data_IF_318790407305
#
_entry.id   IF_318790407305
#
_cell.length_a   1.000
_cell.length_b   1.000
_cell.length_c   1.000
_cell.angle_alpha   90.00
_cell.angle_beta   90.00
_cell.angle_gamma   90.00
#
_symmetry.space_group_name_H-M   'P 1'
#
loop_
_entity.id
_entity.type
_entity.pdbx_description
1 polymer ?
#
# COMPACT_ATOMS: atom_id res chain seq x y z
N UNK A 1 0.95 -19.20 11.15
CA UNK A 1 -0.29 -19.03 12.44
C UNK A 1 -1.38 -18.63 11.61
N UNK A 2 -2.20 -19.77 11.11
CA UNK A 2 -3.60 -19.96 10.47
C UNK A 2 -4.33 -19.43 11.85
N UNK A 3 -4.62 -18.06 12.24
CA UNK A 3 -5.47 -18.14 12.83
C UNK A 3 -7.28 -18.16 12.07
N UNK A 4 -7.60 -19.16 11.71
CA UNK A 4 -8.50 -19.31 11.72
C UNK A 4 -10.27 -18.44 11.74
N UNK A 5 -10.49 -18.00 11.20
CA UNK A 5 -11.53 -16.76 11.34
C UNK A 5 -12.64 -18.04 12.09
N UNK A 6 -12.71 -17.56 13.26
CA UNK A 6 -13.86 -18.83 13.98
C UNK A 6 -14.95 -18.16 13.60
N UNK A 7 -15.96 -18.90 13.31
CA UNK A 7 -17.36 -18.64 13.12
C UNK A 7 -18.29 -19.60 13.95
N UNK A 8 -19.09 -18.41 14.95
CA UNK A 8 -19.69 -18.85 15.96
C UNK A 8 -21.08 -18.73 15.21
N UNK A 9 -22.16 -19.81 15.39
CA UNK A 9 -23.43 -19.80 14.99
C UNK A 9 -23.70 -19.67 13.34
N UNK A 10 -22.61 -19.48 12.48
CA UNK A 10 -22.48 -18.97 11.57
C UNK A 10 -22.00 -17.49 10.93
N UNK A 11 -21.99 -17.17 12.20
CA UNK A 11 -21.39 -15.45 12.12
C UNK A 11 -19.36 -15.35 12.79
N UNK A 12 -18.95 -14.19 11.59
CA UNK A 12 -17.90 -13.63 12.24
C UNK A 12 -17.35 -13.71 13.40
N UNK A 13 -16.54 -14.34 14.27
CA UNK A 13 -16.27 -13.80 15.56
C UNK A 13 -15.67 -12.01 14.97
N UNK A 14 -16.23 -10.88 15.50
CA UNK A 14 -15.56 -9.21 15.42
C UNK A 14 -14.63 -9.38 16.06
N UNK A 15 -14.43 -9.41 17.24
CA UNK A 15 -13.43 -8.89 18.21
C UNK A 15 -11.96 -10.06 17.91
N UNK A 16 -10.92 -9.64 17.55
CA UNK A 16 -9.99 -10.27 17.72
C UNK A 16 -9.36 -10.21 18.72
N UNK A 17 -8.71 -11.39 19.32
CA UNK A 17 -7.40 -11.31 20.20
C UNK A 17 -6.27 -11.99 19.90
N UNK A 18 -5.20 -11.69 20.26
CA UNK A 18 -4.06 -12.21 20.01
C UNK A 18 -2.97 -11.61 21.18
N UNK A 19 -1.56 -12.14 20.93
CA UNK A 19 -1.00 -11.26 21.62
C UNK A 19 0.43 -11.22 20.89
N UNK A 20 1.16 -10.11 21.22
CA UNK A 20 2.24 -9.55 20.04
C UNK A 20 3.17 -9.01 21.07
N UNK A 21 4.71 -9.27 20.84
CA UNK A 21 5.77 -8.69 21.33
C UNK A 21 5.45 -8.02 22.75
N UNK A 22 4.76 -8.91 23.91
CA UNK A 22 4.62 -9.03 24.99
C UNK A 22 3.60 -8.22 25.46
N UNK A 23 2.27 -7.72 25.03
CA UNK A 23 1.08 -7.08 24.88
C UNK A 23 -0.29 -7.92 24.74
N UNK A 24 -1.34 -7.89 25.19
CA UNK A 24 -2.70 -8.32 24.98
C UNK A 24 -3.37 -7.14 23.82
N UNK A 25 -3.29 -7.58 22.57
CA UNK A 25 -4.26 -7.05 21.89
C UNK A 25 -5.46 -7.37 21.47
N UNK A 26 -6.74 -6.37 21.42
CA UNK A 26 -7.77 -6.91 20.77
C UNK A 26 -8.06 -5.72 19.63
N UNK A 27 -9.01 -6.31 18.94
CA UNK A 27 -9.04 -5.45 17.77
C UNK A 27 -10.75 -5.91 17.63
N UNK A 28 -11.92 -4.70 17.83
CA UNK A 28 -12.77 -5.12 16.97
C UNK A 28 -13.06 -4.54 15.72
N UNK A 29 -13.47 -5.64 14.54
CA UNK A 29 -13.16 -5.32 13.57
C UNK A 29 -14.25 -4.36 12.61
N UNK A 30 -15.51 -4.30 13.47
CA UNK A 30 -16.43 -3.72 12.83
C UNK A 30 -16.30 -1.54 13.04
N UNK A 31 -15.59 -0.94 14.41
CA UNK A 31 -15.00 -0.19 14.87
C UNK A 31 -13.78 0.19 14.73
N UNK A 32 -12.91 -0.93 14.40
CA UNK A 32 -11.51 -0.47 13.83
C UNK A 32 -11.08 0.44 15.37
N UNK A 33 -11.32 -0.11 16.67
CA UNK A 33 -10.53 0.15 17.32
C UNK A 33 -9.56 -0.21 18.26
N UNK A 34 -8.35 -0.33 18.57
CA UNK A 34 -7.32 -1.61 19.05
C UNK A 34 -7.02 -1.05 20.33
N UNK A 35 -7.07 -2.08 20.95
CA UNK A 35 -6.92 -1.69 22.98
C UNK A 35 -5.86 -3.24 23.04
N UNK A 36 -5.06 -2.14 23.97
CA UNK A 36 -4.01 -2.80 24.80
C UNK A 36 -4.20 -3.16 25.92
N UNK A 37 -4.51 -4.31 26.66
CA UNK A 37 -5.39 -4.90 27.73
C UNK A 37 -4.39 -5.63 28.54
N UNK A 38 -4.47 -5.67 29.97
CA UNK A 38 -3.91 -6.71 30.97
C UNK A 38 -4.49 -8.41 30.68
N UNK A 39 -3.89 -9.24 31.43
CA UNK A 39 -3.98 -10.30 31.23
C UNK A 39 -5.39 -10.80 31.68
N UNK A 40 -5.99 -9.98 32.81
CA UNK A 40 -7.43 -10.28 33.34
C UNK A 40 -8.71 -9.75 32.50
N UNK A 41 -8.56 -8.65 31.42
CA UNK A 41 -9.52 -8.26 30.68
C UNK A 41 -9.43 -9.10 29.32
N UNK A 42 -8.29 -9.63 29.36
CA UNK A 42 -7.77 -10.38 28.10
C UNK A 42 -8.86 -11.31 28.10
N UNK A 43 -9.22 -12.19 29.44
CA UNK A 43 -9.16 -13.70 29.69
C UNK A 43 -11.21 -13.39 29.88
N UNK A 44 -11.08 -12.25 30.44
CA UNK A 44 -12.91 -11.37 30.31
C UNK A 44 -13.58 -11.39 28.72
N UNK A 45 -12.68 -10.54 27.79
CA UNK A 45 -13.49 -10.71 26.54
C UNK A 45 -12.87 -11.44 25.78
N UNK A 46 -12.29 -12.82 26.46
CA UNK A 46 -12.81 -14.40 25.48
C UNK A 46 -14.17 -14.89 26.24
N UNK A 47 -14.62 -14.57 27.26
CA UNK A 47 -15.86 -14.98 27.76
C UNK A 47 -17.16 -14.15 27.90
N UNK A 48 -16.64 -12.89 27.73
CA UNK A 48 -17.66 -12.23 27.67
C UNK A 48 -19.37 -12.07 27.00
N UNK A 49 -18.63 -12.79 25.70
CA UNK A 49 -20.41 -12.85 24.88
C UNK A 49 -20.37 -14.60 24.83
N UNK A 50 -20.19 -15.08 25.64
CA UNK A 50 -20.66 -16.71 25.64
C UNK A 50 -21.42 -17.33 27.20
N UNK A 51 -21.05 -15.93 28.11
CA UNK A 51 -21.64 -16.17 29.47
C UNK A 51 -22.21 -15.47 29.95
N UNK A 52 -22.85 -15.20 31.04
CA UNK A 52 -23.32 -14.01 31.87
C UNK A 52 -21.96 -13.57 32.95
N UNK A 53 -22.44 -12.40 33.11
CA UNK A 53 -21.11 -11.92 34.35
C UNK A 53 -20.57 -12.83 35.69
N UNK A 54 -21.90 -13.68 36.29
CA UNK A 54 -21.63 -14.37 37.41
C UNK A 54 -20.94 -15.50 37.41
N UNK A 55 -20.97 -15.94 36.04
CA UNK A 55 -20.33 -17.64 35.56
C UNK A 55 -18.80 -17.05 35.03
N UNK A 56 -18.78 -15.93 34.58
CA UNK A 56 -17.24 -15.40 34.40
C UNK A 56 -16.44 -14.87 35.93
N UNK A 57 -17.20 -14.72 36.72
CA UNK A 57 -16.53 -14.48 38.21
C UNK A 57 -16.29 -15.56 38.47
N UNK A 58 -17.42 -16.84 38.58
CA UNK A 58 -17.03 -18.20 38.77
C UNK A 58 -15.81 -19.00 37.99
N UNK A 59 -15.92 -18.75 36.34
CA UNK A 59 -14.65 -19.62 35.72
C UNK A 59 -13.34 -18.44 36.16
N UNK A 60 -12.61 -17.70 36.92
CA UNK A 60 -11.56 -16.93 36.75
C UNK A 60 -11.41 -16.30 38.20
N UNK A 61 -12.23 -16.40 39.64
CA UNK A 61 -12.17 -16.09 40.80
C UNK A 61 -10.77 -17.10 41.45
N UNK A 62 -10.55 -18.19 40.91
CA UNK A 62 -9.33 -18.71 41.34
C UNK A 62 -7.82 -17.93 40.30
N UNK A 63 -7.79 -17.60 39.84
CA UNK A 63 -6.86 -16.22 38.91
C UNK A 63 -6.97 -15.15 39.42
N UNK A 64 -8.24 -14.15 39.79
CA UNK A 64 -7.94 -12.77 39.74
C UNK A 64 -9.09 -12.53 41.16
N UNK A 65 -9.31 -11.64 41.84
CA UNK A 65 -10.12 -10.95 42.44
C UNK A 65 -11.43 -10.66 42.04
N UNK A 66 -12.65 -11.18 42.54
CA UNK A 66 -14.10 -10.74 42.35
C UNK A 66 -14.51 -9.53 41.76
N UNK A 67 -13.97 -8.60 42.56
CA UNK A 67 -14.24 -7.09 42.94
C UNK A 67 -13.59 -7.27 41.67
N UNK A 68 -12.69 -7.50 40.86
CA UNK A 68 -11.45 -6.64 40.07
C UNK A 68 -12.04 -7.11 38.92
N UNK A 69 -12.70 -8.57 38.49
CA UNK A 69 -13.18 -9.21 37.50
C UNK A 69 -14.64 -8.24 37.12
N UNK A 70 -15.60 -8.09 38.59
CA UNK A 70 -16.93 -6.89 38.36
C UNK A 70 -16.49 -5.74 37.37
N UNK A 71 -15.27 -4.78 38.13
CA UNK A 71 -15.08 -3.87 37.65
C UNK A 71 -14.72 -3.85 35.88
N UNK A 72 -13.24 -4.55 35.66
CA UNK A 72 -12.87 -4.87 34.22
C UNK A 72 -14.40 -5.10 33.64
N UNK A 73 -15.30 -5.85 33.58
CA UNK A 73 -16.60 -6.24 32.75
C UNK A 73 -17.22 -4.66 32.76
N UNK A 74 -17.06 -4.52 33.92
CA UNK A 74 -18.09 -2.61 33.67
C UNK A 74 -17.38 -2.13 32.89
N UNK A 75 -15.91 -1.59 32.72
CA UNK A 75 -15.02 -0.73 31.58
C UNK A 75 -15.40 -1.60 30.30
N UNK A 76 -15.61 -2.89 30.23
CA UNK A 76 -15.92 -3.86 28.69
C UNK A 76 -17.19 -3.10 28.44
N UNK A 77 -18.27 -3.19 29.12
CA UNK A 77 -19.32 -2.62 28.81
C UNK A 77 -19.36 -0.91 28.28
N UNK A 78 -18.71 -0.57 29.42
CA UNK A 78 -18.75 1.18 28.56
C UNK A 78 -17.78 1.17 27.64
N UNK A 79 -16.93 0.36 27.22
CA UNK A 79 -16.60 0.37 25.73
C UNK A 79 -17.61 -0.16 24.51
N UNK A 80 -18.27 -1.08 25.18
CA UNK A 80 -19.17 -1.40 23.97
C UNK A 80 -20.16 -0.33 23.98
N UNK A 81 -20.83 0.11 24.96
CA UNK A 81 -21.43 1.59 24.98
C UNK A 81 -21.14 2.62 24.11
N UNK A 82 -19.80 2.80 24.39
CA UNK A 82 -18.82 3.90 23.43
C UNK A 82 -19.01 3.72 21.89
N UNK A 83 -19.18 2.49 21.76
CA UNK A 83 -19.09 2.00 20.22
C UNK A 83 -17.62 1.40 19.77
N UNK A 84 -17.09 1.18 20.95
CA UNK A 84 -15.30 0.63 20.54
C UNK A 84 -14.88 -0.93 20.90
N UNK A 85 -16.18 -1.64 21.16
CA UNK A 85 -15.93 -3.27 21.72
C UNK A 85 -17.16 -3.66 21.40
N UNK A 86 -17.07 -4.99 20.76
CA UNK A 86 -18.32 -5.41 20.46
C UNK A 86 -19.54 -4.97 19.50
N UNK A 87 -19.05 -4.53 18.64
CA UNK A 87 -19.58 -3.61 17.63
C UNK A 87 -20.73 -4.01 16.74
N UNK A 88 -21.90 -3.69 15.93
CA UNK A 88 -22.32 -4.49 15.00
C UNK A 88 -21.98 -3.58 13.93
N UNK A 89 -22.37 -4.49 12.51
CA UNK A 89 -21.62 -3.74 11.40
C UNK A 89 -23.05 -2.99 10.90
N UNK A 90 -22.84 -1.79 11.58
CA UNK A 90 -23.59 -0.63 10.91
C UNK A 90 -24.01 -0.72 9.11
N UNK A 91 -22.86 -0.87 8.40
CA UNK A 91 -23.07 -1.23 6.79
C UNK A 91 -23.53 -2.31 6.33
N UNK A 92 -23.72 -3.55 7.07
CA UNK A 92 -24.18 -4.63 6.61
C UNK A 92 -25.66 -4.14 5.87
N UNK A 93 -26.29 -3.69 6.11
CA UNK A 93 -27.60 -3.57 5.10
C UNK A 93 -27.03 -2.67 4.07
N UNK A 94 -26.14 -1.92 4.00
CA UNK A 94 -25.80 -0.86 2.66
C UNK A 94 -24.71 -1.58 1.85
N UNK A 95 -24.59 -2.30 1.94
CA UNK A 95 -23.73 -3.11 0.28
C UNK A 95 -24.32 -3.52 -0.43
N UNK A 96 -25.61 -3.54 -0.58
CA UNK A 96 -26.32 -3.38 -1.99
C UNK A 96 -26.26 -2.00 -2.62
N UNK A 97 -26.41 -0.55 -1.58
CA UNK A 97 -26.64 0.44 -2.29
C UNK A 97 -24.73 0.58 -2.78
N UNK A 98 -23.88 0.26 -2.71
CA UNK A 98 -22.05 0.12 -2.76
C UNK A 98 -22.15 -1.01 -4.24
N UNK A 99 -22.44 -1.59 -4.17
CA UNK A 99 -23.09 -2.34 -5.75
C UNK A 99 -23.63 -1.43 -7.17
N UNK A 100 -24.75 -0.63 -6.77
CA UNK A 100 -25.47 -0.06 -7.59
C UNK A 100 -25.10 1.64 -7.62
N UNK A 101 -23.70 2.13 -6.58
CA UNK A 101 -23.35 3.15 -6.80
C UNK A 101 -22.79 3.27 -8.03
N UNK A 102 -22.99 4.97 -8.82
CA UNK A 102 -22.23 5.02 -10.10
C UNK A 102 -20.91 5.06 -10.04
N UNK A 103 -20.23 4.74 -11.17
CA UNK A 103 -18.63 4.70 -11.15
C UNK A 103 -18.42 6.09 -11.81
N UNK A 104 -17.22 6.35 -10.45
CA UNK A 104 -16.54 7.77 -11.11
C UNK A 104 -15.32 7.53 -11.07
N UNK A 105 -14.68 7.67 -12.04
CA UNK A 105 -13.12 7.62 -12.40
C UNK A 105 -12.40 8.51 -11.38
N UNK A 106 -11.46 8.30 -10.66
CA UNK A 106 -10.79 9.14 -9.50
C UNK A 106 -9.56 9.35 -10.05
N UNK A 107 -8.60 7.98 -10.93
CA UNK A 107 -7.47 8.34 -11.08
C UNK A 107 -7.07 7.08 -12.50
N UNK A 108 -5.95 7.54 -13.51
CA UNK A 108 -5.29 6.68 -13.91
C UNK A 108 -3.48 6.58 -13.84
N UNK A 109 -3.70 5.42 -14.51
CA UNK A 109 -2.32 5.22 -14.23
C UNK A 109 -1.80 5.17 -16.08
N UNK A 110 -1.49 6.19 -16.06
CA UNK A 110 -0.87 5.78 -18.00
C UNK A 110 0.88 5.03 -18.36
N UNK A 111 0.42 3.98 -18.98
CA UNK A 111 1.77 3.39 -19.34
C UNK A 111 2.47 4.35 -20.45
N UNK A 112 3.27 5.24 -20.23
CA UNK A 112 4.23 5.90 -20.84
C UNK A 112 4.98 5.58 -21.79
N UNK A 113 5.88 4.58 -21.20
CA UNK A 113 6.27 3.63 -22.27
C UNK A 113 6.20 1.81 -21.79
N UNK A 114 5.82 1.16 -22.62
CA UNK A 114 6.14 0.03 -22.75
C UNK A 114 7.29 -0.64 -23.09
N UNK A 115 8.27 -0.08 -22.08
CA UNK A 115 9.61 -0.25 -22.81
C UNK A 115 10.30 -0.18 -21.19
N UNK A 116 11.65 -0.53 -20.58
CA UNK A 116 12.45 -0.41 -19.78
C UNK A 116 13.77 -0.22 -19.98
N UNK A 117 14.78 0.16 -18.98
CA UNK A 117 16.44 0.04 -19.36
C UNK A 117 17.00 -1.00 -18.05
N UNK A 118 15.91 -1.26 -17.30
CA UNK A 118 16.13 -2.28 -16.19
C UNK A 118 15.81 -3.60 -16.71
N UNK A 119 16.01 -4.68 -16.08
CA UNK A 119 15.63 -6.04 -16.19
C UNK A 119 15.29 -7.17 -14.89
N UNK A 120 14.52 -6.10 -14.24
CA UNK A 120 14.04 -6.84 -12.78
C UNK A 120 13.71 -7.81 -12.97
N UNK A 121 14.27 -9.21 -11.93
CA UNK A 121 13.60 -10.36 -12.04
C UNK A 121 12.32 -10.93 -11.62
N UNK A 122 11.71 -10.17 -10.65
CA UNK A 122 10.68 -9.98 -10.20
C UNK A 122 9.30 -9.17 -11.47
N UNK A 123 9.58 -8.51 -12.47
CA UNK A 123 9.07 -7.59 -13.24
C UNK A 123 7.55 -8.07 -13.38
N UNK A 124 6.32 -8.08 -13.16
CA UNK A 124 5.20 -8.39 -13.71
C UNK A 124 4.66 -8.11 -15.19
N UNK A 125 5.65 -6.75 -15.44
CA UNK A 125 5.51 -6.30 -16.75
C UNK A 125 7.06 -6.72 -18.06
N UNK A 126 7.31 -7.55 -17.48
CA UNK A 126 7.79 -8.68 -18.51
C UNK A 126 9.29 -7.34 -18.82
N UNK A 127 9.68 -6.39 -18.09
CA UNK A 127 11.08 -5.67 -18.67
C UNK A 127 10.09 -4.34 -19.06
N UNK A 128 8.98 -4.16 -18.68
CA UNK A 128 8.35 -3.23 -19.60
C UNK A 128 6.96 -3.64 -20.74
N UNK A 129 7.34 -4.94 -21.16
CA UNK A 129 6.76 -5.37 -22.59
C UNK A 129 4.94 -5.45 -22.17
N UNK A 130 4.73 -6.19 -21.37
CA UNK A 130 3.33 -6.29 -20.54
C UNK A 130 3.28 -7.36 -21.20
N UNK A 131 3.41 -8.57 -21.82
CA UNK A 131 3.32 -9.71 -22.71
C UNK A 131 2.98 -9.39 -24.06
N UNK A 132 3.40 -8.10 -24.20
CA UNK A 132 3.00 -7.77 -25.54
C UNK A 132 4.03 -6.88 -26.49
N UNK A 133 4.28 -5.73 -27.06
CA UNK A 133 5.43 -5.41 -27.91
C UNK A 133 5.51 -3.79 -27.12
N UNK A 134 7.10 -3.63 -27.57
CA UNK A 134 7.58 -2.28 -26.92
C UNK A 134 6.61 -1.23 -27.57
N UNK A 135 6.14 -0.05 -27.16
CA UNK A 135 5.84 1.05 -27.04
C UNK A 135 6.12 2.44 -26.76
N UNK A 136 6.09 3.46 -27.32
CA UNK A 136 5.89 4.37 -26.20
C UNK A 136 4.28 5.38 -26.59
N UNK A 137 3.42 5.81 -25.77
CA UNK A 137 2.55 6.73 -25.31
C UNK A 137 2.55 8.13 -26.20
N UNK A 138 1.70 8.12 -27.53
CA UNK A 138 1.92 9.47 -28.10
C UNK A 138 1.07 10.57 -26.87
N UNK A 139 1.48 11.34 -27.35
CA UNK A 139 0.78 12.87 -26.61
C UNK A 139 -0.99 12.79 -26.70
N UNK A 140 -1.32 12.46 -27.98
CA UNK A 140 -2.70 12.22 -27.83
C UNK A 140 -3.75 11.26 -27.52
N UNK A 141 -2.82 10.03 -27.10
CA UNK A 141 -3.16 8.90 -26.51
C UNK A 141 -3.51 9.69 -25.33
N UNK A 142 -2.60 10.00 -24.91
CA UNK A 142 -2.18 10.36 -23.36
C UNK A 142 -3.25 11.73 -23.14
N UNK A 143 -3.37 12.19 -23.88
CA UNK A 143 -4.15 13.52 -23.82
C UNK A 143 -5.67 13.17 -23.93
N UNK A 144 -6.12 12.39 -24.98
CA UNK A 144 -7.40 11.67 -24.97
C UNK A 144 -7.94 10.57 -23.76
N UNK A 145 -6.74 10.00 -23.07
CA UNK A 145 -6.61 9.76 -21.26
C UNK A 145 -7.01 10.38 -20.42
N UNK A 146 -6.72 11.93 -20.58
CA UNK A 146 -7.03 12.88 -19.50
C UNK A 146 -8.37 13.50 -19.74
N UNK A 147 -8.35 13.58 -20.85
CA UNK A 147 -10.59 13.83 -21.37
C UNK A 147 -11.11 12.91 -20.82
N UNK A 148 -11.07 11.54 -21.03
CA UNK A 148 -11.82 10.54 -20.61
C UNK A 148 -11.53 10.97 -18.75
N UNK A 149 -10.57 10.72 -18.53
CA UNK A 149 -10.46 11.16 -16.93
C UNK A 149 -11.26 12.11 -16.39
N UNK A 150 -11.71 13.19 -17.12
CA UNK A 150 -12.63 14.45 -16.60
C UNK A 150 -14.00 13.84 -16.95
N UNK A 151 -13.90 13.71 -18.16
CA UNK A 151 -15.87 13.13 -18.44
C UNK A 151 -16.38 12.13 -17.47
N UNK A 152 -15.50 11.28 -16.89
CA UNK A 152 -15.86 10.64 -16.29
C UNK A 152 -15.80 10.74 -14.68
N UNK A 153 -15.10 12.05 -13.97
CA UNK A 153 -14.81 11.81 -12.52
C UNK A 153 -16.20 12.42 -11.94
N UNK A 154 -17.24 12.84 -12.67
CA UNK A 154 -18.28 13.29 -12.02
C UNK A 154 -18.02 15.09 -11.10
N UNK A 155 -18.34 15.13 -10.01
CA UNK A 155 -18.13 16.20 -9.22
C UNK A 155 -16.89 16.13 -8.66
N UNK A 156 -15.97 14.85 -8.71
CA UNK A 156 -14.75 15.07 -8.04
C UNK A 156 -13.69 15.85 -8.63
N UNK A 157 -12.91 16.86 -7.70
CA UNK A 157 -12.56 17.85 -8.13
C UNK A 157 -10.70 17.47 -8.47
N UNK A 158 -10.22 16.18 -7.43
CA UNK A 158 -9.13 16.36 -7.43
C UNK A 158 -9.45 14.89 -8.04
N UNK A 159 -8.22 15.19 -8.89
CA UNK A 159 -8.00 13.69 -9.89
C UNK A 159 -6.71 13.17 -10.13
N UNK A 160 -6.27 11.82 -9.67
CA UNK A 160 -5.18 11.37 -9.79
C UNK A 160 -4.57 10.75 -11.24
N UNK A 161 -3.04 11.47 -11.58
CA UNK A 161 -2.66 10.45 -12.53
C UNK A 161 -1.12 9.92 -12.35
N UNK A 162 -1.13 8.80 -12.47
CA UNK A 162 0.44 7.81 -12.39
C UNK A 162 1.09 7.92 -13.73
N UNK A 163 2.07 8.71 -14.07
CA UNK A 163 2.96 8.35 -14.94
C UNK A 163 3.49 7.20 -14.68
N UNK A 164 3.82 5.96 -15.21
CA UNK A 164 4.09 4.45 -15.13
C UNK A 164 4.30 3.97 -16.32
N UNK A 165 4.24 2.67 -16.46
CA UNK A 165 4.84 1.57 -17.55
C UNK A 165 6.06 1.03 -16.79
N UNK A 166 6.66 0.52 -17.82
CA UNK A 166 8.19 0.25 -17.96
C UNK A 166 9.16 0.94 -17.35
N UNK A 167 9.81 2.46 -17.97
CA UNK A 167 10.09 3.40 -17.32
C UNK A 167 9.62 4.39 -17.56
N UNK A 168 8.93 5.53 -17.37
CA UNK A 168 7.93 6.65 -18.20
C UNK A 168 8.82 7.66 -18.40
N UNK A 169 10.63 7.83 -17.78
CA UNK A 169 11.16 9.05 -18.17
C UNK A 169 12.12 8.50 -19.22
N UNK A 170 11.54 7.10 -19.81
CA UNK A 170 12.04 6.50 -21.46
C UNK A 170 11.62 7.75 -22.66
N UNK A 171 10.49 8.20 -22.10
CA UNK A 171 9.10 8.86 -22.99
C UNK A 171 9.00 10.68 -21.96
N UNK A 172 10.17 10.92 -21.54
CA UNK A 172 10.00 12.15 -20.79
C UNK A 172 9.04 13.39 -21.63
N UNK A 173 9.51 13.52 -22.60
CA UNK A 173 8.80 14.61 -23.46
C UNK A 173 7.11 14.60 -23.64
N UNK A 174 6.79 13.33 -23.57
CA UNK A 174 5.29 13.20 -23.93
C UNK A 174 5.14 13.64 -22.58
N UNK A 175 5.64 12.65 -20.95
CA UNK A 175 5.28 13.54 -19.51
C UNK A 175 4.81 15.02 -19.41
N UNK A 176 5.98 15.49 -20.15
CA UNK A 176 6.15 17.28 -19.80
C UNK A 176 4.58 17.94 -20.50
N UNK A 177 4.64 17.39 -21.92
CA UNK A 177 3.39 17.67 -22.70
C UNK A 177 1.63 17.32 -22.00
N UNK A 178 2.02 16.37 -21.37
CA UNK A 178 0.75 15.53 -20.61
C UNK A 178 0.51 16.50 -19.20
N UNK A 179 1.35 16.67 -18.49
CA UNK A 179 1.33 17.39 -16.91
C UNK A 179 0.73 19.17 -17.78
N UNK A 180 1.68 19.97 -18.67
CA UNK A 180 1.12 21.17 -19.20
C UNK A 180 -0.01 21.15 -19.59
N UNK A 181 -0.83 19.99 -20.25
CA UNK A 181 -2.16 19.95 -20.62
C UNK A 181 -3.15 20.07 -19.76
N UNK A 182 -2.67 18.89 -19.29
CA UNK A 182 -3.35 18.74 -17.62
C UNK A 182 -3.71 20.35 -17.27
N UNK A 183 -2.98 20.67 -16.49
CA UNK A 183 -2.78 22.16 -16.08
C UNK A 183 -3.41 23.20 -16.97
N UNK A 184 -3.70 23.03 -18.61
CA UNK A 184 -4.28 23.81 -18.80
C UNK A 184 -5.82 23.67 -18.95
N UNK A 185 -6.20 22.50 -18.72
CA UNK A 185 -7.64 22.27 -18.51
C UNK A 185 -7.99 21.99 -17.26
N UNK A 186 -7.58 22.89 -16.02
CA UNK A 186 -7.75 22.18 -15.06
C UNK A 186 -9.11 23.50 -14.66
N UNK A 187 -9.18 24.64 -14.77
CA UNK A 187 -9.47 26.14 -14.41
C UNK A 187 -11.24 25.50 -14.87
N UNK A 188 -10.92 25.48 -16.17
CA UNK A 188 -12.30 25.18 -17.27
C UNK A 188 -13.17 24.10 -16.71
N UNK A 189 -12.57 23.25 -15.78
CA UNK A 189 -13.45 21.79 -15.58
C UNK A 189 -13.50 21.91 -13.81
N UNK A 190 -13.08 22.52 -13.35
CA UNK A 190 -12.82 22.69 -12.01
C UNK A 190 -12.45 21.21 -11.53
N UNK A 191 -11.15 20.93 -11.90
CA UNK A 191 -10.76 20.10 -11.53
C UNK A 191 -9.35 20.02 -11.14
N UNK A 192 -8.25 19.75 -10.50
CA UNK A 192 -7.22 19.71 -9.97
C UNK A 192 -6.35 18.50 -10.15
N UNK A 193 -4.97 18.12 -10.97
CA UNK A 193 -4.82 17.07 -11.17
C UNK A 193 -3.42 16.97 -10.13
N UNK A 194 -3.38 15.87 -9.51
CA UNK A 194 -1.88 15.23 -8.40
C UNK A 194 -1.56 14.02 -9.88
N UNK A 195 0.03 14.83 -10.13
CA UNK A 195 0.65 13.64 -10.73
C UNK A 195 1.85 13.20 -10.03
N UNK A 196 1.69 12.33 -10.28
CA UNK A 196 2.74 11.03 -9.60
C UNK A 196 3.37 10.12 -10.71
N UNK A 197 5.08 10.44 -10.02
CA UNK A 197 6.20 9.61 -11.32
C UNK A 197 6.59 8.71 -10.48
N UNK A 198 6.29 7.27 -10.89
CA UNK A 198 6.85 6.01 -10.82
C UNK A 198 8.29 6.12 -11.58
N UNK A 199 9.29 5.99 -11.15
CA UNK A 199 10.93 5.45 -12.05
C UNK A 199 11.44 4.83 -11.17
N UNK A 200 12.31 4.29 -12.11
CA UNK A 200 13.48 3.33 -11.70
C UNK A 200 14.81 3.89 -11.90
N UNK A 201 14.35 5.31 -11.68
CA UNK A 201 15.75 6.42 -11.44
C UNK A 201 16.96 6.37 -12.18
N UNK A 202 16.79 5.83 -13.35
CA UNK A 202 18.60 5.52 -13.86
C UNK A 202 18.55 6.74 -15.31
N UNK A 203 17.62 7.44 -15.61
CA UNK A 203 17.29 8.50 -16.68
C UNK A 203 17.19 9.82 -15.36
N UNK A 204 17.08 9.33 -14.27
CA UNK A 204 17.03 10.52 -13.54
C UNK A 204 17.75 11.70 -13.93
N UNK A 205 18.05 13.00 -14.39
CA UNK A 205 19.14 14.12 -14.35
C UNK A 205 18.08 15.62 -13.47
N UNK A 206 19.14 16.42 -13.63
CA UNK A 206 18.45 17.91 -12.74
C UNK A 206 17.42 18.04 -13.87
N UNK A 207 17.24 18.79 -14.82
CA UNK A 207 16.04 18.77 -15.53
C UNK A 207 14.82 18.05 -15.01
N UNK A 208 15.08 16.56 -15.22
CA UNK A 208 13.98 16.06 -14.81
C UNK A 208 13.34 16.08 -13.25
N UNK A 209 14.72 16.45 -12.21
CA UNK A 209 14.26 16.57 -11.19
C UNK A 209 13.62 18.32 -11.11
N UNK A 210 14.04 18.64 -11.47
CA UNK A 210 13.26 20.59 -11.06
C UNK A 210 12.10 20.21 -11.65
N UNK A 211 11.64 19.77 -12.93
CA UNK A 211 10.22 19.83 -13.25
C UNK A 211 9.43 18.35 -12.45
N UNK A 212 9.92 18.09 -11.76
CA UNK A 212 9.15 16.99 -10.97
C UNK A 212 9.16 17.28 -9.47
N UNK A 213 10.02 18.06 -9.22
CA UNK A 213 9.50 18.79 -7.91
C UNK A 213 8.34 20.32 -8.12
N UNK A 214 8.05 20.90 -9.25
CA UNK A 214 7.78 21.57 -9.45
C UNK A 214 6.34 21.07 -9.70
N UNK A 215 6.23 19.70 -10.28
CA UNK A 215 4.82 19.38 -10.89
C UNK A 215 4.08 18.39 -10.33
N UNK A 216 4.96 17.13 -10.01
CA UNK A 216 4.88 16.30 -9.25
C UNK A 216 4.31 16.24 -8.02
N UNK A 217 3.20 15.70 -7.85
CA UNK A 217 2.13 15.53 -6.35
C UNK A 217 2.89 14.68 -5.13
N UNK A 218 3.64 13.67 -6.04
CA UNK A 218 4.85 12.56 -5.71
C UNK A 218 5.42 12.07 -5.94
N UNK A 219 6.82 11.28 -5.84
CA UNK A 219 7.79 10.40 -6.32
C UNK A 219 7.98 9.11 -5.91
N UNK A 220 7.68 8.27 -6.91
CA UNK A 220 8.00 6.40 -6.10
C UNK A 220 8.92 6.28 -6.90
N UNK A 221 10.43 5.92 -6.03
CA UNK A 221 11.85 5.92 -6.33
C UNK A 221 11.91 4.44 -6.25
N UNK A 222 11.89 3.25 -7.06
CA UNK A 222 11.77 2.14 -7.39
C UNK A 222 13.68 1.93 -6.91
N UNK A 223 13.51 0.94 -5.59
CA UNK A 223 15.07 0.30 -5.18
C UNK A 223 14.41 -0.79 -3.78
N UNK A 224 15.39 -1.27 -4.22
CA UNK A 224 15.18 -3.04 -3.37
C UNK A 224 15.50 -2.91 -1.77
N UNK A 225 16.19 -2.31 -1.73
CA UNK A 225 17.40 -1.88 -0.40
C UNK A 225 18.61 -1.94 -0.48
N UNK A 226 19.92 -3.10 0.35
CA UNK A 226 20.84 -3.70 -0.04
C UNK A 226 21.38 -3.23 -1.08
N UNK A 227 22.52 -2.87 -1.59
CA UNK A 227 23.27 -3.01 -2.66
C UNK A 227 23.13 -4.48 -3.62
N UNK A 228 23.77 -5.19 -2.72
CA UNK A 228 23.48 -6.61 -3.14
C UNK A 228 22.15 -7.16 -3.95
N UNK A 229 21.26 -7.46 -3.40
CA UNK A 229 19.95 -7.20 -3.49
C UNK A 229 19.19 -6.20 -4.42
N UNK A 230 19.76 -5.38 -4.41
CA UNK A 230 18.74 -3.85 -5.13
C UNK A 230 19.50 -5.40 -7.15
N UNK A 231 21.01 -5.49 -6.75
CA UNK A 231 21.44 -5.54 -8.10
C UNK A 231 21.35 -6.97 -8.38
N UNK A 232 21.23 -7.72 -7.71
CA UNK A 232 20.49 -9.02 -8.12
C UNK A 232 19.44 -8.67 -8.42
N UNK A 233 18.36 -8.32 -7.83
CA UNK A 233 17.17 -8.43 -8.53
C UNK A 233 16.41 -7.07 -9.47
N UNK A 234 17.41 -6.29 -9.98
CA UNK A 234 16.91 -5.13 -10.22
C UNK A 234 18.30 -4.73 -11.41
N UNK A 235 18.94 -5.77 -12.26
CA UNK A 235 20.42 -5.28 -13.25
C UNK A 235 19.26 -4.70 -14.40
N UNK A 236 20.72 -3.93 -14.55
CA UNK A 236 20.86 -3.08 -15.91
C UNK A 236 20.19 -4.48 -17.38
N UNK A 237 19.79 -3.47 -17.90
CA UNK A 237 19.40 -4.20 -19.58
C UNK A 237 20.54 -4.80 -19.80
N UNK A 238 21.80 -4.50 -19.99
CA UNK A 238 23.00 -4.82 -20.83
C UNK A 238 23.73 -5.79 -19.59
N UNK A 239 22.97 -5.48 -18.68
CA UNK A 239 24.44 -6.69 -17.74
C UNK A 239 25.43 -6.11 -16.63
N UNK A 240 25.91 -4.43 -17.42
CA UNK A 240 26.63 -3.96 -16.83
C UNK A 240 26.71 -3.02 -15.92
N UNK A 241 27.47 -3.17 -14.70
CA UNK A 241 27.48 -2.16 -13.62
C UNK A 241 25.98 -2.19 -12.85
N UNK A 242 26.69 -1.57 -11.47
CA UNK A 242 25.41 -1.46 -10.59
C UNK A 242 24.40 -0.63 -10.37
N UNK A 243 23.07 -0.88 -10.77
CA UNK A 243 21.76 -0.21 -10.88
C UNK A 243 21.53 0.70 -9.23
N UNK A 244 21.95 0.01 -8.24
CA UNK A 244 22.37 0.42 -7.24
C UNK A 244 22.87 1.81 -7.65
N UNK A 245 24.56 1.76 -7.58
CA UNK A 245 25.75 2.66 -7.48
C UNK A 245 24.91 4.24 -8.74
N UNK A 246 24.09 3.79 -9.91
CA UNK A 246 23.76 4.77 -10.69
C UNK A 246 22.43 5.53 -9.68
N UNK A 247 21.07 5.20 -9.36
CA UNK A 247 20.40 4.92 -8.39
C UNK A 247 20.64 6.29 -7.35
N UNK A 248 21.47 5.74 -6.57
CA UNK A 248 21.65 5.67 -4.83
C UNK A 248 21.59 7.50 -5.08
N UNK A 249 22.56 7.76 -4.94
CA UNK A 249 22.94 9.09 -5.27
C UNK A 249 21.99 10.07 -5.85
N UNK A 250 21.18 9.54 -6.79
CA UNK A 250 20.38 10.43 -7.63
C UNK A 250 18.91 10.82 -6.33
N UNK A 251 18.45 9.52 -5.90
CA UNK A 251 17.17 9.47 -4.77
C UNK A 251 17.26 10.38 -3.72
N UNK A 252 18.78 10.15 -3.48
CA UNK A 252 19.34 10.98 -1.89
C UNK A 252 19.27 12.56 -2.67
N UNK A 253 19.36 13.07 -3.61
CA UNK A 253 19.05 14.43 -4.29
C UNK A 253 17.49 14.48 -4.37
N UNK A 254 16.83 13.80 -4.60
CA UNK A 254 14.90 13.89 -4.89
C UNK A 254 14.87 14.13 -3.17
N UNK A 255 15.27 13.23 -2.59
CA UNK A 255 14.68 13.00 -1.05
C UNK A 255 14.85 14.53 -0.50
N UNK A 256 16.38 14.95 -0.31
CA UNK A 256 16.48 15.99 0.16
C UNK A 256 16.19 17.53 -0.48
N UNK A 257 15.73 17.71 -1.79
CA UNK A 257 15.47 18.30 -2.96
C UNK A 257 13.89 18.70 -2.25
N UNK A 258 12.96 17.41 -1.28
CA UNK A 258 11.43 17.62 -1.34
C UNK A 258 11.35 18.16 0.37
N UNK A 259 12.42 17.87 0.98
CA UNK A 259 13.01 17.96 2.17
C UNK A 259 12.23 16.88 2.73
N UNK A 260 12.40 15.54 2.58
CA UNK A 260 12.11 14.03 3.28
C UNK A 260 10.42 14.41 2.96
N UNK A 261 9.65 14.97 2.34
CA UNK A 261 8.33 14.67 2.08
C UNK A 261 7.86 14.72 0.71
N UNK A 262 6.61 13.70 -0.09
CA UNK A 262 5.95 13.86 -0.99
C UNK A 262 6.60 13.30 -1.84
N UNK A 263 7.43 11.48 -1.89
CA UNK A 263 7.87 10.96 -2.01
C UNK A 263 7.72 9.32 -1.76
N UNK A 264 8.46 8.52 -1.88
CA UNK A 264 8.90 7.07 -1.12
C UNK A 264 9.90 6.47 -2.21
N UNK A 265 10.52 6.07 -1.54
CA UNK A 265 11.81 4.69 -1.82
C UNK A 265 11.15 3.74 -1.68
N UNK A 266 10.54 3.01 -3.09
CA UNK A 266 9.85 1.32 -3.02
C UNK A 266 10.53 0.72 -3.01
N UNK A 267 10.24 -0.92 -2.97
CA UNK A 267 11.66 -1.74 -2.87
C UNK A 267 10.45 -3.11 -2.56
N UNK A 268 10.96 -4.44 -3.16
CA UNK A 268 9.91 -5.58 -3.33
C UNK A 268 11.31 -6.57 -2.52
N UNK A 269 10.73 -6.92 -1.60
CA UNK A 269 11.44 -8.53 -0.91
C UNK A 269 10.87 -9.54 -1.49
N UNK A 270 11.29 -10.69 -1.80
CA UNK A 270 11.59 -12.16 -2.41
C UNK A 270 12.37 -12.98 -1.29
N UNK A 271 11.32 -14.59 -1.98
CA UNK A 271 12.47 -15.58 -1.29
C UNK A 271 13.75 -15.19 -1.13
N UNK A 272 14.03 -14.32 -2.07
CA UNK A 272 15.71 -14.01 -2.10
C UNK A 272 16.17 -13.46 -0.81
N UNK A 273 15.71 -12.47 -0.33
CA UNK A 273 16.12 -11.45 0.87
C UNK A 273 14.96 -11.50 1.51
N UNK A 274 14.55 -12.69 1.99
CA UNK A 274 13.64 -12.90 3.62
C UNK A 274 13.81 -11.80 4.78
N UNK A 275 15.07 -11.77 4.75
CA UNK A 275 15.92 -10.64 5.95
C UNK A 275 15.58 -9.40 5.76
N UNK A 276 14.08 -8.99 4.64
CA UNK A 276 13.86 -7.35 4.24
C UNK A 276 13.99 -6.28 5.26
N UNK A 277 13.77 -6.53 6.36
CA UNK A 277 13.98 -5.71 7.74
C UNK A 277 15.69 -4.86 7.46
N UNK A 278 16.61 -5.61 7.15
CA UNK A 278 17.93 -4.71 7.05
C UNK A 278 18.18 -4.36 5.51
N UNK A 279 17.27 -4.37 4.58
CA UNK A 279 16.85 -3.82 3.28
C UNK A 279 15.81 -2.46 3.54
N UNK A 280 15.00 -2.51 4.57
CA UNK A 280 14.22 -0.81 5.10
C UNK A 280 15.28 -0.34 5.86
N UNK A 281 16.00 -0.78 7.12
CA UNK A 281 17.39 -0.33 7.56
C UNK A 281 18.54 0.56 7.08
N UNK A 282 18.60 -0.33 6.12
CA UNK A 282 19.93 0.32 5.50
C UNK A 282 19.23 1.48 4.21
N UNK A 283 18.12 1.60 4.05
CA UNK A 283 17.77 2.65 3.61
C UNK A 283 17.41 3.41 4.19
N UNK A 284 16.76 3.41 5.43
CA UNK A 284 16.45 4.56 6.47
C UNK A 284 18.18 5.07 7.01
N UNK A 285 19.26 4.06 7.33
CA UNK A 285 20.64 4.82 7.29
C UNK A 285 21.00 5.21 6.23
N UNK A 286 20.54 5.41 4.90
CA UNK A 286 20.89 6.37 4.00
C UNK A 286 20.69 7.17 3.93
N UNK A 287 19.21 7.79 4.71
CA UNK A 287 18.81 8.73 4.74
C UNK A 287 17.47 9.72 4.24
N UNK A 288 16.71 7.80 3.88
CA UNK A 288 15.42 8.45 3.02
C UNK A 288 14.27 8.19 4.99
N UNK A 289 13.53 8.58 4.84
CA UNK A 289 12.71 9.01 5.55
C UNK A 289 11.46 8.57 5.16
N UNK A 290 10.83 8.06 4.15
CA UNK A 290 9.81 7.32 3.22
C UNK A 290 9.98 6.37 3.11
N UNK A 291 9.64 5.28 3.16
CA UNK A 291 10.13 3.84 2.96
C UNK A 291 8.66 2.83 2.55
N UNK A 292 8.65 2.14 1.68
CA UNK A 292 7.86 1.46 1.14
C UNK A 292 8.32 -0.20 0.46
N UNK A 293 8.76 -1.09 1.73
CA UNK A 293 8.94 -2.72 0.91
C UNK A 293 8.31 -3.21 0.88
N UNK A 294 7.70 -3.72 -0.51
CA UNK A 294 6.33 -4.64 -0.32
C UNK A 294 7.16 -5.92 -0.98
N UNK A 295 6.23 -7.25 -0.18
CA UNK A 295 6.18 -8.42 -0.85
C UNK A 295 6.10 -8.88 -2.15
N UNK A 296 6.65 -9.38 -3.08
CA UNK A 296 6.54 -9.76 -3.95
C UNK A 296 5.32 -10.88 -4.39
N UNK A 297 4.32 -10.21 -5.21
CA UNK A 297 3.59 -11.09 -5.85
C UNK A 297 4.05 -11.86 -7.08
N UNK A 298 3.66 -12.90 -7.08
CA UNK A 298 4.85 -14.20 -8.02
C UNK A 298 4.00 -15.43 -8.14
N UNK A 299 4.06 -16.17 -9.10
CA UNK A 299 3.62 -17.49 -9.29
C UNK A 299 4.42 -18.50 -8.49
N UNK A 300 3.62 -19.49 -7.40
CA UNK A 300 4.29 -20.29 -6.41
C UNK A 300 5.94 -20.93 -7.07
N UNK A 301 5.80 -21.38 -8.57
CA UNK A 301 6.78 -21.75 -9.67
C UNK A 301 8.10 -20.78 -9.69
N UNK A 302 7.94 -19.28 -9.14
CA UNK A 302 8.64 -18.68 -8.97
C UNK A 302 10.14 -18.61 -8.35
N UNK A 303 11.26 -18.61 -8.82
CA UNK A 303 12.56 -19.41 -7.82
C UNK A 303 12.51 -17.61 -6.55
N UNK A 304 11.62 -17.01 -6.67
CA UNK A 304 11.82 -15.44 -5.89
C UNK A 304 10.65 -15.68 -5.32
N UNK A 305 9.74 -16.32 -5.53
CA UNK A 305 8.43 -16.73 -5.29
C UNK A 305 8.47 -16.68 -3.33
N UNK A 306 7.74 -15.84 -2.42
CA UNK A 306 7.50 -15.90 -1.06
C UNK A 306 6.64 -17.22 -1.28
N UNK A 307 6.93 -18.65 -0.11
CA UNK A 307 6.71 -20.05 0.01
C UNK A 307 5.98 -19.53 1.74
N UNK A 308 5.29 -20.32 1.81
CA UNK A 308 4.62 -20.50 3.19
C UNK A 308 5.72 -20.78 4.24
N UNK A 309 6.69 -21.98 4.15
CA UNK A 309 8.02 -22.19 4.94
C UNK A 309 8.17 -20.82 5.37
N UNK A 310 8.63 -19.87 4.39
CA UNK A 310 9.03 -18.44 4.88
C UNK A 310 8.67 -17.55 6.29
N UNK A 311 7.06 -17.36 6.13
CA UNK A 311 6.08 -16.77 6.66
C UNK A 311 6.46 -16.55 8.07
N UNK A 312 6.58 -17.53 8.76
CA UNK A 312 7.02 -16.94 10.31
C UNK A 312 8.68 -16.83 10.52
N UNK A 313 9.84 -16.64 9.88
CA UNK A 313 10.50 -15.93 9.49
C UNK A 313 9.85 -14.47 9.11
N UNK A 314 9.65 -14.17 8.28
CA UNK A 314 8.70 -13.10 7.53
C UNK A 314 8.21 -12.13 8.82
N UNK A 315 7.72 -13.39 9.67
CA UNK A 315 6.81 -12.03 10.69
C UNK A 315 8.06 -11.75 11.70
N UNK A 316 8.56 -12.76 12.38
CA UNK A 316 9.78 -12.50 13.17
C UNK A 316 11.04 -11.07 12.78
N UNK A 317 11.36 -10.96 10.92
CA UNK A 317 11.34 -9.75 10.92
C UNK A 317 10.52 -8.60 10.59
N UNK A 318 8.90 -8.95 10.69
CA UNK A 318 8.29 -7.57 10.75
C UNK A 318 8.59 -7.14 12.34
N UNK A 319 8.00 -8.18 13.20
CA UNK A 319 8.70 -7.53 14.66
C UNK A 319 10.05 -6.97 15.55
N UNK A 320 10.55 -7.54 14.69
CA UNK A 320 12.39 -6.55 14.62
C UNK A 320 12.11 -5.35 13.92
N UNK A 321 11.70 -5.48 12.93
CA UNK A 321 11.38 -3.78 12.36
C UNK A 321 10.44 -2.72 13.17
N UNK A 322 9.67 -3.35 13.93
CA UNK A 322 8.74 -2.83 14.44
C UNK A 322 9.65 -2.09 16.01
N UNK A 323 9.99 -3.01 16.28
CA UNK A 323 11.06 -2.66 17.85
C UNK A 323 12.07 -1.59 17.24
N UNK A 324 12.64 -1.62 16.40
CA UNK A 324 14.14 -0.77 16.17
C UNK A 324 13.19 0.62 15.46
N UNK A 325 11.86 0.43 14.50
CA UNK A 325 11.29 1.72 14.57
C UNK A 325 11.08 2.96 15.71
N UNK A 326 10.61 1.73 16.69
CA UNK A 326 9.83 2.39 17.50
C UNK A 326 11.11 3.15 18.96
N UNK A 327 12.34 2.42 18.67
CA UNK A 327 13.69 2.94 19.34
C UNK A 327 13.89 4.28 18.84
N UNK A 328 14.23 4.03 17.13
CA UNK A 328 14.79 4.71 16.60
C UNK A 328 13.75 6.53 16.62
N UNK A 329 12.32 6.10 16.96
CA UNK A 329 11.60 6.98 16.82
C UNK A 329 11.54 7.86 18.09
N UNK A 330 12.02 7.19 19.10
CA UNK A 330 12.63 7.54 20.43
C UNK A 330 13.81 8.38 20.68
N UNK A 331 14.62 8.38 19.63
CA UNK A 331 16.27 8.43 19.61
C UNK A 331 16.06 9.83 18.52
N UNK A 332 14.44 10.19 18.26
CA UNK A 332 14.50 11.44 17.55
C UNK A 332 15.13 11.18 15.67
N UNK A 333 15.68 9.94 15.53
CA UNK A 333 15.78 9.65 14.57
C UNK A 333 14.68 8.14 13.32
N UNK A 334 13.92 8.50 13.59
CA UNK A 334 12.37 8.12 13.24
C UNK A 334 12.43 7.78 11.70
N UNK A 335 12.19 6.65 11.15
CA UNK A 335 11.85 6.92 9.53
C UNK A 335 9.66 6.70 9.58
N UNK A 336 9.51 6.84 8.42
CA UNK A 336 7.79 6.41 8.00
C UNK A 336 8.35 5.06 7.30
N UNK A 337 7.86 3.63 7.82
CA UNK A 337 7.39 2.52 7.28
C UNK A 337 5.95 2.21 6.23
N UNK A 338 6.01 2.36 5.32
CA UNK A 338 4.37 2.46 4.89
C UNK A 338 3.24 1.35 5.94
N UNK A 339 3.98 0.09 5.82
CA UNK A 339 2.78 -0.90 6.51
C UNK A 339 2.77 -0.90 8.13
N UNK A 340 3.64 0.04 8.69
CA UNK A 340 3.31 1.04 10.03
C UNK A 340 2.76 1.97 9.95
N UNK A 341 2.13 2.65 8.85
CA UNK A 341 1.19 3.72 9.05
C UNK A 341 -0.29 3.61 8.95
N UNK A 342 -0.45 2.78 9.99
CA UNK A 342 -2.00 3.05 10.46
C UNK A 342 -2.91 3.91 11.48
N UNK A 343 -3.62 4.91 10.05
CA UNK A 343 -4.31 5.80 11.32
C UNK A 343 -5.36 4.81 12.05
N UNK A 344 -4.42 4.52 13.61
CA UNK A 344 -5.83 4.18 13.99
C UNK A 344 -6.96 5.05 14.94
N UNK A 345 -7.17 5.86 14.72
CA UNK A 345 -8.32 7.27 14.69
C UNK A 345 -9.52 7.11 14.30
N UNK A 346 -9.13 7.02 12.85
CA UNK A 346 -9.93 6.80 11.64
C UNK A 346 -10.94 5.79 11.69
N UNK A 347 -10.39 4.92 12.28
CA UNK A 347 -11.31 3.54 11.98
C UNK A 347 -11.26 2.80 10.66
N UNK A 348 -12.05 1.34 9.92
CA UNK A 348 -11.83 1.36 9.16
C UNK A 348 -12.46 1.91 8.12
N UNK A 349 -11.40 1.71 6.71
CA UNK A 349 -12.06 2.25 5.63
C UNK A 349 -13.51 1.76 4.96
N UNK A 350 -14.65 2.20 5.07
CA UNK A 350 -15.63 1.56 4.92
C UNK A 350 -15.56 1.23 3.26
N UNK A 351 -15.10 2.14 2.60
CA UNK A 351 -15.00 2.17 0.98
C UNK A 351 -14.56 0.94 0.39
N UNK A 352 -13.05 0.72 1.21
CA UNK A 352 -12.28 -0.60 0.81
C UNK A 352 -12.56 -1.87 1.43
N UNK A 353 -13.77 -1.71 2.52
CA UNK A 353 -14.38 -3.11 2.92
C UNK A 353 -15.21 -3.87 1.92
N UNK A 354 -16.14 -2.49 1.58
CA UNK A 354 -17.13 -2.73 0.62
C UNK A 354 -16.85 -3.32 -1.30
N UNK A 355 -15.89 -2.51 -1.38
CA UNK A 355 -15.93 -2.08 -2.93
C UNK A 355 -14.29 -3.04 -3.35
N UNK A 356 -13.40 -3.07 -2.08
CA UNK A 356 -11.84 -3.04 -2.33
C UNK A 356 -11.07 -1.61 -2.69
N UNK A 357 -10.09 -1.64 -3.74
CA UNK A 357 -9.25 -0.61 -4.10
C UNK A 357 -9.64 0.11 -5.30
N UNK A 358 -10.82 -0.29 -6.08
CA UNK A 358 -11.86 0.69 -6.75
C UNK A 358 -11.30 0.59 -8.29
N UNK A 359 -10.54 -0.74 -8.26
CA UNK A 359 -9.61 -1.22 -9.49
C UNK A 359 -10.68 -1.58 -10.78
N UNK A 360 -10.54 -1.36 -11.61
CA UNK A 360 -11.61 -1.25 -12.53
C UNK A 360 -13.10 -0.36 -12.45
N UNK A 361 -13.09 0.17 -11.58
CA UNK A 361 -14.15 1.38 -11.31
C UNK A 361 -14.27 2.48 -11.16
N UNK A 362 -13.14 2.97 -10.06
CA UNK A 362 -12.33 4.22 -10.00
C UNK A 362 -11.02 4.39 -10.27
N UNK A 363 -10.39 3.66 -10.39
CA UNK A 363 -9.19 3.10 -11.21
C UNK A 363 -8.74 2.22 -11.75
N UNK A 364 -8.04 3.21 -13.18
CA UNK A 364 -7.76 2.14 -14.64
C UNK A 364 -6.50 2.75 -15.23
N UNK A 365 -6.35 1.56 -15.84
CA UNK A 365 -4.72 1.72 -16.79
C UNK A 365 -4.73 1.97 -17.73
N UNK A 366 -3.91 2.71 -18.59
CA UNK A 366 -4.08 3.07 -19.82
C UNK A 366 -2.99 2.61 -20.68
N UNK A 367 -3.09 1.94 -21.70
CA UNK A 367 -1.53 1.57 -22.58
C UNK A 367 -1.31 2.76 -23.20
N UNK A 368 0.31 2.32 -24.31
CA UNK A 368 0.69 3.27 -25.41
C UNK A 368 -0.48 3.52 -26.39
N UNK A 369 -1.41 1.98 -26.70
CA UNK A 369 -2.25 2.39 -27.78
C UNK A 369 -3.62 3.00 -27.40
N UNK A 370 -3.82 2.90 -26.26
CA UNK A 370 -5.17 3.71 -25.26
C UNK A 370 -6.19 3.03 -25.01
N UNK A 371 -5.63 1.82 -24.98
CA UNK A 371 -7.04 0.06 -24.24
C UNK A 371 -6.79 0.67 -22.68
N UNK A 372 -7.73 0.29 -22.15
CA UNK A 372 -8.80 0.47 -20.84
C UNK A 372 -8.19 -0.90 -19.81
N UNK A 373 -7.41 -0.92 -18.95
CA UNK A 373 -7.89 -1.89 -17.93
C UNK A 373 -7.96 -2.00 -16.61
N UNK A 374 -8.10 -2.48 -15.40
CA UNK A 374 -8.69 -3.02 -14.74
C UNK A 374 -7.67 -2.16 -13.43
N UNK A 375 -6.58 -2.18 -13.98
CA UNK A 375 -5.26 -2.10 -13.13
C UNK A 375 -3.90 -2.36 -13.90
N UNK A 376 -3.09 -1.60 -13.21
CA UNK A 376 -1.81 -1.80 -14.15
C UNK A 376 -0.85 -3.38 -14.13
N UNK A 377 -1.33 -4.01 -13.50
CA UNK A 377 -0.89 -5.45 -13.14
C UNK A 377 -1.58 -6.79 -14.14
N UNK A 378 -2.55 -5.94 -14.54
CA UNK A 378 -3.82 -6.80 -15.77
C UNK A 378 -2.96 -6.11 -17.02
N UNK A 379 -2.81 -5.09 -17.21
CA UNK A 379 -2.45 -5.02 -18.23
C UNK A 379 -1.95 -5.85 -19.35
N UNK A 380 -2.84 -6.82 -20.66
CA UNK A 380 -2.45 -7.36 -21.29
C UNK A 380 -2.67 -9.30 -21.02
N UNK A 381 -3.09 -8.93 -19.45
CA UNK A 381 -3.60 -10.60 -19.23
C UNK A 381 -4.36 -11.23 -19.51
N UNK A 382 -5.29 -9.96 -19.41
CA UNK A 382 -6.90 -10.30 -19.89
C UNK A 382 -7.04 -9.66 -21.43
N UNK A 383 -7.30 -10.57 -22.20
CA UNK A 383 -8.17 -9.87 -23.49
C UNK A 383 -9.69 -9.59 -22.95
N UNK A 384 -9.39 -8.24 -22.30
CA UNK A 384 -11.03 -7.88 -22.60
C UNK A 384 -12.13 -7.53 -23.50
N UNK A 385 -13.39 -8.62 -23.42
CA UNK A 385 -14.22 -7.89 -24.07
C UNK A 385 -14.34 -6.29 -24.22
N UNK A 386 -13.52 -5.84 -24.78
CA UNK A 386 -13.79 -4.24 -24.84
C UNK A 386 -15.79 -4.12 -25.02
N UNK A 387 -17.06 -3.56 -24.10
CA UNK A 387 -17.56 -3.39 -24.10
C UNK A 387 -18.21 -2.77 -25.40
#
# INVERSE_FOLDING_TARGET
MQTAIKKRNGKLEMVHQYKNNGYNIVLDVNSGSVHVVDDMVYDIIALYEKMPLDTIVEELENKYPENDIREAYSEIEQLKEAGQLFTEDIYENYIDAFKDRPTVVKALCLHIAHDCNLACRYCFAEEGEYHGRRALMSFEVGKKALDFLVANSGSRKNLEVDFFGGEPTMNWEVVKQLVEYGRSIEEANNKKFRFTLTTNGILLNDEILEFANKEMSNIVLSIDGRKEINDLMRPTRNGHGSSYDIIMPKFKKVAESRNQMNYYVRGTFTHNNLDFSKDVLHLADEGFEQISVEPVVAQPTDSYAIREEDIPYLCEQYDMLAKELVKRKKAGNGFNFFHFMIDLNGGPCVAKRLSGCGSGCEYLAVTPWGDFYPCHQFCLLYTSPSP
#
